data_IF_341468335231
#
_entry.id   IF_341468335231
#
_cell.length_a   1.000
_cell.length_b   1.000
_cell.length_c   1.000
_cell.angle_alpha   90.00
_cell.angle_beta   90.00
_cell.angle_gamma   90.00
#
_symmetry.space_group_name_H-M   'P 1'
#
loop_
_entity.id
_entity.type
_entity.pdbx_description
1 polymer ?
#
# COMPACT_ATOMS: atom_id res chain seq x y z
N UNK A 1 -5.86 -1.54 6.70
CA UNK A 1 -4.77 -0.68 5.92
C UNK A 1 -5.77 0.74 5.37
N UNK A 2 -5.09 1.69 4.73
CA UNK A 2 -6.29 2.74 4.51
C UNK A 2 -6.76 2.62 3.07
N UNK A 3 -7.63 3.22 2.60
CA UNK A 3 -8.39 2.66 1.67
C UNK A 3 -8.13 3.24 0.46
N UNK A 4 -7.07 4.30 0.32
CA UNK A 4 -6.74 5.47 -0.53
C UNK A 4 -6.06 4.84 -2.16
N UNK A 5 -5.44 3.55 -1.62
CA UNK A 5 -5.14 2.88 -3.22
C UNK A 5 -6.24 2.54 -4.10
N UNK A 6 -7.92 2.50 -3.91
CA UNK A 6 -8.41 3.04 -5.15
C UNK A 6 -8.39 3.70 -5.34
N UNK A 7 -8.37 4.96 -5.27
CA UNK A 7 -8.61 6.31 -5.66
C UNK A 7 -6.94 7.19 -6.34
N UNK A 8 -5.91 5.75 -7.03
CA UNK A 8 -5.31 6.38 -7.50
C UNK A 8 -5.44 6.76 -8.84
N UNK A 9 -6.64 6.44 -9.82
CA UNK A 9 -6.08 6.59 -11.16
C UNK A 9 -7.18 8.20 -10.99
N UNK A 10 -7.90 8.26 -9.86
CA UNK A 10 -8.41 9.88 -9.46
C UNK A 10 -6.87 10.32 -9.00
N UNK A 11 -5.88 10.20 -8.55
CA UNK A 11 -5.00 11.22 -8.01
C UNK A 11 -4.46 11.62 -9.24
N UNK A 12 -4.06 10.64 -10.21
CA UNK A 12 -3.17 10.69 -10.80
C UNK A 12 -4.17 11.72 -11.85
N UNK A 13 -4.93 12.05 -12.31
CA UNK A 13 -5.99 13.09 -13.23
C UNK A 13 -5.45 14.60 -12.51
N UNK A 14 -5.89 14.16 -11.46
CA UNK A 14 -6.00 15.55 -10.80
C UNK A 14 -4.51 15.93 -10.60
N UNK A 15 -3.82 15.39 -10.08
CA UNK A 15 -2.69 15.65 -9.50
C UNK A 15 -1.60 15.24 -10.34
N UNK A 16 -1.04 14.89 -11.77
CA UNK A 16 -0.50 14.27 -12.59
C UNK A 16 1.12 13.90 -11.90
N UNK A 17 1.50 14.85 -11.42
CA UNK A 17 2.96 14.35 -10.87
C UNK A 17 2.53 13.92 -9.23
N UNK A 18 2.38 13.27 -8.77
CA UNK A 18 1.73 12.51 -7.72
C UNK A 18 2.76 11.25 -7.53
N UNK A 19 3.14 11.41 -6.36
CA UNK A 19 4.55 10.13 -6.63
C UNK A 19 3.50 9.61 -5.15
N UNK A 20 3.30 7.51 -5.50
CA UNK A 20 2.56 6.66 -4.60
C UNK A 20 3.70 6.33 -3.54
N UNK A 21 3.52 6.18 -2.66
CA UNK A 21 4.31 5.17 -1.51
C UNK A 21 3.63 3.96 -1.37
N UNK A 22 3.77 2.87 -2.00
CA UNK A 22 2.76 1.41 -1.86
C UNK A 22 3.55 0.81 -0.50
N UNK A 23 3.27 1.25 1.01
CA UNK A 23 3.72 0.90 2.30
C UNK A 23 3.15 -0.85 2.11
N UNK A 24 3.92 -1.70 2.14
CA UNK A 24 3.14 -3.01 2.27
C UNK A 24 4.31 -4.10 3.39
N UNK A 25 3.39 -4.99 3.95
CA UNK A 25 3.53 -5.91 5.43
C UNK A 25 3.49 -7.00 4.48
N UNK A 26 4.12 -8.30 5.49
CA UNK A 26 3.69 -9.07 4.92
C UNK A 26 2.64 -9.86 5.09
N UNK A 27 2.22 -10.55 4.40
CA UNK A 27 0.31 -10.74 4.35
C UNK A 27 -0.08 -11.22 5.38
N UNK A 28 0.21 -12.27 6.26
CA UNK A 28 -0.31 -12.96 7.00
C UNK A 28 -0.34 -11.95 8.17
N UNK A 29 0.81 -11.38 8.99
CA UNK A 29 1.10 -10.12 9.40
C UNK A 29 -0.30 -8.91 9.51
N UNK A 30 -0.03 -8.98 8.15
CA UNK A 30 -1.10 -7.56 8.01
C UNK A 30 -2.71 -7.76 8.09
N UNK A 31 -2.95 -9.18 7.62
CA UNK A 31 -4.51 -9.72 8.10
C UNK A 31 -4.79 -10.16 9.34
N UNK A 32 -4.13 -10.78 10.15
CA UNK A 32 -3.98 -11.03 11.52
C UNK A 32 -3.92 -9.67 12.40
N UNK A 33 -2.97 -8.76 12.06
CA UNK A 33 -2.91 -7.43 12.81
C UNK A 33 -4.32 -6.76 12.48
N UNK A 34 -5.07 -7.63 11.31
CA UNK A 34 -6.19 -6.22 11.50
C UNK A 34 -7.61 -7.34 12.05
N UNK A 35 -6.83 -8.12 11.83
CA UNK A 35 -8.41 -9.08 12.68
C UNK A 35 -8.38 -9.06 14.05
N UNK A 36 -7.57 -8.92 14.76
CA UNK A 36 -7.31 -8.47 16.25
C UNK A 36 -7.88 -7.18 16.59
N UNK A 37 -7.46 -5.84 15.84
CA UNK A 37 -7.84 -4.81 16.07
C UNK A 37 -9.70 -4.29 15.77
N UNK A 38 -10.46 -3.76 16.61
CA UNK A 38 -11.40 -3.03 17.18
C UNK A 38 -11.41 -1.97 16.29
N UNK A 39 -11.82 -1.88 14.82
CA UNK A 39 -12.43 -0.50 14.20
C UNK A 39 -13.58 0.00 14.43
N UNK A 40 -14.24 1.44 14.35
CA UNK A 40 -15.02 1.86 14.60
C UNK A 40 -16.07 1.75 13.13
N UNK A 41 -15.63 1.63 12.37
CA UNK A 41 -16.34 1.52 11.06
C UNK A 41 -15.52 1.11 9.66
N UNK A 42 -16.29 0.85 8.67
CA UNK A 42 -15.78 0.75 7.39
C UNK A 42 -14.63 -0.35 6.99
N UNK A 43 -14.54 -1.52 7.68
CA UNK A 43 -13.33 -2.65 7.92
C UNK A 43 -14.09 -3.62 8.17
N UNK A 44 -15.10 -3.98 7.66
CA UNK A 44 -16.07 -5.06 8.19
C UNK A 44 -14.88 -6.58 7.91
N UNK A 45 -14.49 -6.35 7.16
CA UNK A 45 -13.53 -7.58 6.44
C UNK A 45 -12.39 -7.93 6.93
N UNK A 46 -12.25 -7.27 8.08
CA UNK A 46 -11.22 -7.46 8.87
C UNK A 46 -11.59 -8.66 9.84
N UNK A 47 -13.07 -8.97 10.30
CA UNK A 47 -13.19 -9.65 11.16
C UNK A 47 -13.25 -11.05 10.74
N UNK A 48 -13.24 -11.46 9.61
CA UNK A 48 -12.83 -12.83 8.88
C UNK A 48 -11.61 -13.13 7.86
N UNK A 49 -10.90 -14.08 8.54
CA UNK A 49 -9.43 -13.91 7.80
C UNK A 49 -9.64 -14.34 6.63
N UNK A 50 -10.54 -15.31 6.13
CA UNK A 50 -10.66 -15.47 4.84
C UNK A 50 -11.15 -13.72 3.91
N UNK A 51 -11.82 -13.20 4.62
CA UNK A 51 -12.38 -12.22 4.10
C UNK A 51 -11.51 -10.83 3.80
N UNK A 52 -10.43 -10.74 4.73
CA UNK A 52 -9.12 -10.33 4.75
C UNK A 52 -8.16 -10.73 3.97
N UNK A 53 -8.28 -12.26 3.72
CA UNK A 53 -6.71 -12.59 2.52
C UNK A 53 -7.51 -12.10 1.32
N UNK A 54 -8.87 -12.39 1.19
CA UNK A 54 -9.49 -11.98 -0.14
C UNK A 54 -9.29 -10.69 -0.40
N UNK A 55 -9.15 -9.58 0.61
CA UNK A 55 -9.61 -8.15 0.42
C UNK A 55 -7.83 -8.37 0.60
N UNK A 56 -7.11 -8.45 1.11
CA UNK A 56 -5.33 -8.32 1.01
C UNK A 56 -5.10 -9.00 -1.06
N UNK A 57 -5.30 -9.65 -1.53
CA UNK A 57 -5.27 -10.21 -2.96
C UNK A 57 -5.72 -9.24 -3.69
N UNK A 58 -7.05 -8.98 -3.53
CA UNK A 58 -7.31 -7.45 -4.11
C UNK A 58 -6.63 -6.67 -3.94
N UNK A 59 -6.33 -6.27 -3.37
CA UNK A 59 -5.35 -4.52 -3.35
C UNK A 59 -3.85 -5.15 -3.60
N UNK A 60 -3.72 -6.36 -4.01
CA UNK A 60 -2.06 -6.85 -4.36
C UNK A 60 -2.67 -6.75 -6.22
N UNK A 61 -3.63 -7.23 -6.70
CA UNK A 61 -4.08 -7.76 -7.93
C UNK A 61 -4.19 -5.88 -8.74
N UNK A 62 -5.00 -4.88 -7.82
CA UNK A 62 -5.09 -3.72 -8.34
C UNK A 62 -3.14 -2.70 -8.26
N UNK A 63 -2.92 -2.96 -7.46
CA UNK A 63 -1.40 -2.48 -7.12
C UNK A 63 -0.66 -3.11 -8.26
N UNK A 64 -0.47 -4.65 -8.58
CA UNK A 64 -0.08 -4.36 -9.56
C UNK A 64 -0.75 -3.68 -11.15
N UNK A 65 -2.47 -3.99 -10.98
CA UNK A 65 -2.45 -3.28 -12.22
C UNK A 65 -1.90 -1.55 -12.32
N UNK A 66 -1.87 -0.85 -11.19
CA UNK A 66 -1.20 0.27 -11.28
C UNK A 66 0.21 0.35 -11.73
N UNK A 67 1.02 -0.37 -11.39
CA UNK A 67 2.27 -0.80 -11.57
C UNK A 67 2.44 -0.51 -13.13
N UNK A 68 1.64 -1.28 -13.91
CA UNK A 68 1.72 -1.71 -15.02
C UNK A 68 1.08 -0.59 -15.81
N UNK A 69 0.35 0.47 -15.40
CA UNK A 69 -0.50 1.26 -16.48
C UNK A 69 0.35 2.65 -15.61
N UNK A 70 0.84 2.78 -14.87
CA UNK A 70 1.58 3.92 -14.13
C UNK A 70 3.11 3.87 -13.66
N UNK A 71 3.98 3.44 -15.03
CA UNK A 71 5.46 2.96 -14.83
C UNK A 71 5.88 4.32 -14.01
N UNK A 72 7.24 4.10 -12.85
CA UNK A 72 7.81 5.07 -12.45
C UNK A 72 6.97 5.82 -11.26
N UNK A 73 5.32 5.96 -10.69
CA UNK A 73 4.98 6.78 -10.41
C UNK A 73 4.56 5.73 -8.87
N UNK A 74 4.65 4.86 -8.73
CA UNK A 74 4.89 3.93 -7.48
C UNK A 74 6.05 3.68 -7.04
N UNK A 75 5.99 3.96 -5.71
CA UNK A 75 7.47 3.48 -4.99
C UNK A 75 6.69 2.49 -4.12
N UNK A 76 6.75 0.89 -3.92
CA UNK A 76 6.24 0.13 -3.01
C UNK A 76 7.86 0.06 -2.28
N UNK A 77 7.55 -0.25 -0.37
CA UNK A 77 8.41 0.10 0.27
C UNK A 77 7.50 -0.99 1.18
N UNK A 78 8.82 -2.38 1.61
CA UNK A 78 8.12 -3.43 2.57
C UNK A 78 8.64 -3.32 3.99
N UNK A 79 7.92 -3.31 4.99
CA UNK A 79 7.92 -2.80 6.03
C UNK A 79 9.13 -3.67 6.82
N UNK A 80 9.33 -4.87 6.10
CA UNK A 80 10.30 -5.59 6.92
C UNK A 80 11.95 -5.03 6.04
N UNK A 81 11.68 -4.55 4.98
CA UNK A 81 13.32 -3.05 4.63
C UNK A 81 13.55 -2.16 5.54
N UNK A 82 12.04 -1.95 5.82
CA UNK A 82 12.28 -0.47 6.93
C UNK A 82 12.80 -1.06 8.31
N UNK A 83 12.62 -2.18 8.60
CA UNK A 83 12.79 -2.24 10.00
C UNK A 83 13.64 -3.12 10.25
N UNK A 84 14.74 -3.50 8.62
CA UNK A 84 15.99 -3.79 8.77
C UNK A 84 16.98 -2.63 8.39
N UNK A 85 16.96 -1.85 7.61
CA UNK A 85 17.62 -0.32 7.39
C UNK A 85 16.51 0.89 7.40
N UNK A 86 15.77 1.18 8.10
CA UNK A 86 15.12 2.46 8.52
C UNK A 86 16.08 3.57 7.50
N UNK A 87 16.91 4.04 7.62
CA UNK A 87 18.26 5.13 6.82
C UNK A 87 18.52 5.16 5.44
N UNK A 88 17.95 3.47 4.91
CA UNK A 88 18.28 3.44 3.62
C UNK A 88 16.84 3.81 2.89
N UNK A 89 15.82 2.98 3.75
CA UNK A 89 14.52 2.80 3.24
C UNK A 89 13.92 4.54 3.01
N UNK A 90 14.25 5.26 4.16
CA UNK A 90 14.06 6.71 4.07
C UNK A 90 14.48 7.79 3.04
N UNK A 91 15.74 7.55 2.81
CA UNK A 91 16.36 8.11 1.99
C UNK A 91 16.40 7.76 0.08
N UNK A 92 15.93 6.25 0.43
CA UNK A 92 15.02 5.91 -1.21
C UNK A 92 13.76 6.74 -1.39
N UNK A 93 12.90 6.68 -0.06
CA UNK A 93 11.75 7.63 -0.68
C UNK A 93 11.92 9.08 -0.79
N UNK A 94 13.27 9.52 -0.43
CA UNK A 94 12.98 10.57 -0.36
C UNK A 94 13.69 11.46 -2.05
N UNK A 95 15.04 10.09 -2.54
CA UNK A 95 14.82 10.20 -3.95
C UNK A 95 14.29 10.65 -4.91
N UNK A 96 12.66 9.08 -4.88
CA UNK A 96 11.58 9.01 -4.99
C UNK A 96 10.49 10.26 -5.66
N UNK A 97 11.15 11.03 -4.53
CA UNK A 97 10.20 12.12 -4.47
C UNK A 97 10.72 13.09 -5.30
N UNK A 98 11.95 13.72 -5.45
CA UNK A 98 13.06 14.18 -6.10
C UNK A 98 13.09 14.48 -7.49
N UNK A 99 13.27 13.05 -8.12
CA UNK A 99 13.04 12.63 -9.19
C UNK A 99 11.90 13.02 -10.44
N UNK A 100 12.59 14.06 -11.02
CA UNK A 100 11.56 14.37 -12.10
C UNK A 100 11.41 14.18 -13.29
#
# INVERSE_FOLDING_TARGET
MPNNFRHIGLIHLILPNAKIIDARRYPLDCCFSMFKQLFAQGQEFTYGLAEGGNYYNSYVKLMNHWNKVLPNRILRVNNEDIIDDLEGQVKECLIFRITL
#
